data_IF_520925360460
#
_entry.id   IF_520925360460
#
_cell.length_a   1.000
_cell.length_b   1.000
_cell.length_c   1.000
_cell.angle_alpha   90.00
_cell.angle_beta   90.00
_cell.angle_gamma   90.00
#
_symmetry.space_group_name_H-M   'P 1'
#
loop_
_entity.id
_entity.type
_entity.pdbx_description
1 polymer ?
#
# COMPACT_ATOMS: atom_id res chain seq x y z
N UNK A 1 -4.15 -9.73 -33.29
CA UNK A 1 -4.34 -7.90 -33.24
C UNK A 1 -5.63 -7.38 -33.10
N UNK A 2 -6.52 -7.69 -33.97
CA UNK A 2 -7.69 -6.76 -34.69
C UNK A 2 -8.30 -6.44 -33.15
N UNK A 3 -9.02 -7.57 -32.14
CA UNK A 3 -9.26 -7.58 -31.09
C UNK A 3 -9.09 -6.33 -30.28
N UNK A 4 -7.53 -6.39 -30.23
CA UNK A 4 -6.90 -5.54 -29.42
C UNK A 4 -6.69 -4.05 -30.41
N UNK A 5 -7.08 -4.08 -31.70
CA UNK A 5 -7.13 -2.67 -32.39
C UNK A 5 -8.36 -2.28 -32.00
N UNK A 6 -9.60 -2.83 -32.25
CA UNK A 6 -10.67 -2.93 -32.16
C UNK A 6 -11.15 -2.22 -30.33
N UNK A 7 -10.60 -3.18 -29.36
CA UNK A 7 -10.50 -2.49 -28.16
C UNK A 7 -9.49 -0.62 -28.07
N UNK A 8 -8.52 -0.40 -28.66
CA UNK A 8 -8.27 0.48 -29.00
C UNK A 8 -8.87 1.67 -29.46
N UNK A 9 -9.83 1.65 -30.86
CA UNK A 9 -10.54 2.29 -31.65
C UNK A 9 -11.66 2.76 -30.45
N UNK A 10 -11.98 1.78 -30.03
CA UNK A 10 -13.14 2.03 -28.95
C UNK A 10 -12.79 3.28 -27.92
N UNK A 11 -12.04 3.28 -27.80
CA UNK A 11 -11.66 4.56 -26.52
C UNK A 11 -11.56 5.73 -26.91
N UNK A 12 -11.89 6.85 -26.08
CA UNK A 12 -11.87 8.15 -26.30
C UNK A 12 -10.67 8.74 -26.19
N UNK A 13 -10.74 9.86 -27.24
CA UNK A 13 -9.31 10.51 -26.56
C UNK A 13 -8.95 11.00 -25.42
N UNK A 14 -7.64 10.75 -25.10
CA UNK A 14 -6.75 11.03 -24.26
C UNK A 14 -6.97 11.98 -23.81
N UNK A 15 -7.58 12.66 -22.23
CA UNK A 15 -7.69 14.21 -21.92
C UNK A 15 -6.01 14.26 -21.29
N UNK A 16 -5.73 15.85 -21.81
CA UNK A 16 -4.56 16.52 -21.33
C UNK A 16 -3.77 16.13 -19.87
N UNK A 17 -4.80 15.80 -19.18
CA UNK A 17 -4.18 16.07 -17.35
C UNK A 17 -3.29 14.75 -17.36
N UNK A 18 -2.77 14.77 -16.12
CA UNK A 18 -1.57 13.74 -15.71
C UNK A 18 -2.58 12.53 -15.42
N UNK A 19 -3.52 12.19 -15.19
CA UNK A 19 -4.19 10.64 -14.15
C UNK A 19 -4.30 10.29 -16.31
N UNK A 20 -5.00 11.03 -17.06
CA UNK A 20 -5.27 10.33 -18.32
C UNK A 20 -4.18 9.63 -18.88
N UNK A 21 -3.09 10.67 -18.84
CA UNK A 21 -1.82 10.54 -19.47
C UNK A 21 -0.99 9.52 -18.87
N UNK A 22 -1.46 9.00 -17.98
CA UNK A 22 -0.75 7.80 -17.15
C UNK A 22 -1.90 6.26 -17.16
N UNK A 23 -2.92 6.91 -17.10
CA UNK A 23 -3.82 5.86 -17.13
C UNK A 23 -3.36 5.06 -18.25
N UNK A 24 -3.14 5.83 -19.98
CA UNK A 24 -3.15 5.35 -21.13
C UNK A 24 -1.42 5.09 -21.49
N UNK A 25 -0.61 5.42 -20.81
CA UNK A 25 0.27 4.53 -20.36
C UNK A 25 0.08 3.12 -20.25
N UNK A 26 -0.33 2.92 -19.14
CA UNK A 26 -0.28 1.77 -18.50
C UNK A 26 -1.00 0.70 -19.11
N UNK A 27 -2.32 1.53 -19.72
CA UNK A 27 -2.82 0.62 -20.08
C UNK A 27 -2.10 -0.24 -21.86
N UNK A 28 -1.44 0.83 -22.45
CA UNK A 28 -0.24 0.48 -23.65
C UNK A 28 0.90 -0.61 -23.08
N UNK A 29 1.18 -0.46 -21.85
CA UNK A 29 1.91 -1.25 -21.44
C UNK A 29 1.17 -2.76 -21.13
N UNK A 30 0.24 -2.49 -20.83
CA UNK A 30 -0.56 -4.01 -20.39
C UNK A 30 -0.95 -4.59 -21.99
N UNK A 31 -1.12 -4.25 -22.91
CA UNK A 31 -1.28 -4.62 -24.22
C UNK A 31 -0.01 -5.14 -24.67
N UNK A 32 1.17 -4.14 -25.02
CA UNK A 32 2.48 -4.69 -25.15
C UNK A 32 2.94 -5.86 -24.29
N UNK A 33 2.42 -5.93 -23.55
CA UNK A 33 2.81 -7.40 -22.20
C UNK A 33 2.07 -8.81 -22.54
N UNK A 34 0.88 -8.11 -22.89
CA UNK A 34 -0.49 -9.50 -23.63
C UNK A 34 0.47 -10.04 -24.98
N UNK A 35 1.12 -8.81 -25.73
CA UNK A 35 1.79 -9.33 -27.00
C UNK A 35 3.09 -9.82 -27.10
N UNK A 36 4.07 -9.77 -26.21
CA UNK A 36 4.86 -10.58 -25.88
C UNK A 36 4.88 -11.69 -25.37
N UNK A 37 3.99 -11.96 -24.64
CA UNK A 37 3.48 -12.98 -23.93
C UNK A 37 2.97 -14.51 -25.33
N UNK A 38 2.55 -13.85 -25.84
CA UNK A 38 2.29 -14.39 -27.03
C UNK A 38 2.72 -14.66 -28.23
N UNK A 39 4.06 -14.28 -28.07
CA UNK A 39 5.66 -14.32 -28.60
C UNK A 39 5.49 -13.30 -29.77
N UNK A 40 4.99 -12.47 -30.30
CA UNK A 40 4.61 -11.51 -30.93
C UNK A 40 5.21 -10.29 -30.76
N UNK A 41 6.77 -9.88 -30.65
CA UNK A 41 6.96 -8.58 -29.58
C UNK A 41 6.43 -7.45 -30.74
N UNK A 42 6.03 -6.33 -30.31
CA UNK A 42 5.78 -5.16 -31.01
C UNK A 42 6.36 -4.36 -31.67
N UNK A 43 7.89 -4.77 -31.27
CA UNK A 43 9.00 -4.14 -31.77
C UNK A 43 9.41 -4.85 -33.21
N UNK A 44 8.66 -5.77 -33.47
CA UNK A 44 9.63 -6.93 -34.36
C UNK A 44 7.98 -7.11 -35.44
N UNK A 45 6.65 -6.52 -35.23
CA UNK A 45 5.58 -7.00 -35.95
C UNK A 45 5.81 -6.19 -36.83
N UNK A 46 5.59 -6.00 -38.13
CA UNK A 46 5.16 -5.57 -39.68
C UNK A 46 4.15 -4.54 -39.42
N UNK A 47 3.31 -4.82 -38.42
CA UNK A 47 2.24 -3.81 -38.12
C UNK A 47 2.05 -2.79 -37.09
N UNK A 48 3.27 -2.76 -36.56
CA UNK A 48 3.87 -1.86 -35.46
C UNK A 48 3.66 -0.39 -35.86
N UNK A 49 3.88 -0.11 -37.09
CA UNK A 49 4.05 1.86 -37.37
C UNK A 49 2.35 1.60 -37.94
N UNK A 50 1.57 0.74 -38.05
CA UNK A 50 0.18 1.31 -37.95
C UNK A 50 -0.62 1.15 -36.62
N UNK A 51 0.06 0.17 -35.60
CA UNK A 51 -0.75 0.52 -34.50
C UNK A 51 -0.09 1.66 -33.37
N UNK A 52 1.12 2.04 -34.06
CA UNK A 52 1.96 3.03 -33.77
C UNK A 52 0.69 4.77 -33.78
N UNK A 53 0.90 4.48 -35.39
CA UNK A 53 -0.50 5.78 -35.57
C UNK A 53 -1.80 5.80 -34.97
N UNK A 54 -2.23 4.52 -34.70
CA UNK A 54 -3.33 4.21 -33.68
C UNK A 54 -3.26 4.57 -32.56
N UNK A 55 -1.94 4.51 -31.79
CA UNK A 55 -2.20 4.86 -30.73
C UNK A 55 -1.93 6.37 -30.28
N UNK A 56 -1.12 7.35 -31.31
CA UNK A 56 -1.04 8.56 -31.43
C UNK A 56 -2.00 9.50 -31.99
N UNK A 57 -3.20 8.74 -32.31
CA UNK A 57 -4.62 9.25 -33.08
C UNK A 57 -5.00 9.38 -32.06
N UNK A 58 -4.96 8.49 -30.51
CA UNK A 58 -6.12 8.91 -29.50
C UNK A 58 -5.19 10.08 -28.35
N UNK A 59 -4.25 10.52 -29.00
CA UNK A 59 -3.66 11.83 -27.65
C UNK A 59 -4.17 13.20 -28.80
N UNK A 60 -4.31 13.77 -28.18
CA UNK A 60 -4.69 15.35 -28.25
C UNK A 60 -3.52 15.91 -29.04
N UNK A 61 -3.43 16.44 -30.23
CA UNK A 61 -3.01 16.79 -31.40
C UNK A 61 -1.45 18.13 -30.49
N UNK A 62 -1.85 18.77 -29.95
CA UNK A 62 -0.90 19.52 -28.80
C UNK A 62 0.50 18.02 -28.01
N UNK A 63 0.12 16.84 -27.74
CA UNK A 63 0.40 15.87 -26.85
C UNK A 63 1.85 15.18 -28.04
N UNK A 64 0.85 14.86 -29.37
CA UNK A 64 1.22 14.10 -30.26
C UNK A 64 2.44 14.82 -30.82
N UNK A 65 2.60 16.44 -31.38
CA UNK A 65 3.68 16.99 -31.65
C UNK A 65 4.71 17.03 -30.42
N UNK A 66 4.27 17.50 -29.29
CA UNK A 66 5.36 16.75 -28.45
C UNK A 66 6.21 15.98 -28.32
N UNK A 67 5.09 14.58 -28.66
CA UNK A 67 6.08 13.58 -28.37
C UNK A 67 7.56 13.50 -29.76
N UNK A 68 6.60 13.92 -31.03
CA UNK A 68 7.26 13.68 -32.31
C UNK A 68 8.79 14.99 -32.20
N UNK A 69 8.87 16.10 -31.43
CA UNK A 69 9.52 17.16 -31.25
C UNK A 69 10.67 16.30 -30.19
N UNK A 70 10.15 15.90 -29.49
CA UNK A 70 11.48 15.35 -27.88
C UNK A 70 11.91 14.30 -28.83
N UNK A 71 11.22 13.36 -29.49
CA UNK A 71 11.81 12.14 -29.80
C UNK A 71 12.77 12.87 -31.50
N UNK A 72 12.76 13.53 -32.00
CA UNK A 72 13.27 14.55 -32.96
C UNK A 72 14.21 15.18 -32.27
N UNK A 73 14.44 15.53 -31.06
CA UNK A 73 15.38 16.48 -30.28
C UNK A 73 16.48 15.34 -29.68
N UNK A 74 16.15 14.69 -28.95
CA UNK A 74 16.75 13.66 -28.90
C UNK A 74 17.29 12.07 -29.59
N UNK A 75 17.02 12.19 -30.51
CA UNK A 75 17.23 11.65 -31.88
C UNK A 75 16.70 9.72 -31.52
N UNK A 76 15.64 9.55 -30.74
CA UNK A 76 15.16 8.51 -31.21
C UNK A 76 13.63 8.55 -31.72
N UNK A 77 13.32 7.01 -32.17
CA UNK A 77 12.80 6.21 -33.33
C UNK A 77 11.03 6.40 -32.22
N UNK A 78 10.20 6.91 -33.04
CA UNK A 78 9.00 6.99 -32.82
C UNK A 78 8.01 5.96 -33.06
N UNK A 79 8.66 4.68 -31.58
CA UNK A 79 7.90 3.81 -31.64
C UNK A 79 7.06 3.04 -29.93
N UNK A 80 6.49 2.40 -29.60
CA UNK A 80 5.77 2.30 -28.60
C UNK A 80 5.95 2.51 -27.28
N UNK A 81 7.51 1.68 -27.35
CA UNK A 81 8.02 1.79 -26.13
C UNK A 81 8.59 3.45 -25.79
N UNK A 82 8.77 4.37 -26.52
CA UNK A 82 9.78 5.51 -26.23
C UNK A 82 8.16 6.04 -26.27
N UNK A 83 7.28 5.85 -26.58
CA UNK A 83 5.52 6.94 -26.58
C UNK A 83 4.83 6.03 -25.22
N UNK A 84 5.35 4.98 -24.24
CA UNK A 84 4.89 5.15 -22.73
C UNK A 84 5.49 5.55 -22.17
N UNK A 85 6.95 5.95 -22.22
CA UNK A 85 8.15 6.52 -21.54
C UNK A 85 7.76 8.14 -21.42
N UNK A 86 7.50 8.50 -22.70
CA UNK A 86 7.10 9.38 -22.82
C UNK A 86 6.14 10.04 -22.03
N UNK A 87 4.84 9.21 -22.05
CA UNK A 87 3.71 9.52 -21.85
C UNK A 87 3.46 9.51 -20.22
N UNK A 88 4.56 8.61 -19.69
CA UNK A 88 4.83 8.56 -18.07
C UNK A 88 5.13 9.94 -17.56
N UNK A 89 6.33 10.33 -18.08
CA UNK A 89 7.31 11.19 -17.77
C UNK A 89 6.47 12.66 -18.13
N UNK A 90 5.04 13.11 -19.19
CA UNK A 90 4.73 14.11 -19.76
C UNK A 90 3.61 13.91 -18.44
N UNK A 91 3.06 12.64 -18.09
CA UNK A 91 2.30 12.99 -16.98
C UNK A 91 2.58 13.46 -16.04
N UNK A 92 3.94 12.76 -15.36
CA UNK A 92 4.35 13.33 -14.24
C UNK A 92 5.00 14.57 -14.32
N UNK A 93 5.04 15.35 -15.50
CA UNK A 93 5.35 16.89 -15.53
C UNK A 93 4.09 17.69 -15.41
N UNK A 94 2.94 17.00 -16.33
CA UNK A 94 1.69 17.91 -15.85
C UNK A 94 0.95 17.44 -14.22
N UNK A 95 1.53 16.52 -13.46
CA UNK A 95 0.87 16.37 -12.09
C UNK A 95 2.07 17.42 -11.43
N UNK A 96 3.12 18.00 -11.59
CA UNK A 96 3.42 19.16 -11.22
C UNK A 96 2.87 20.25 -11.24
N UNK A 97 2.06 20.88 -11.89
CA UNK A 97 1.30 21.83 -12.58
C UNK A 97 0.12 22.12 -11.92
N UNK A 98 -0.50 21.23 -11.33
CA UNK A 98 -1.68 21.61 -10.30
C UNK A 98 -3.04 22.12 -9.28
N UNK A 99 -1.14 23.38 -9.16
CA UNK A 99 -1.61 24.54 -8.26
C UNK A 99 -1.52 25.67 -9.31
N UNK A 100 -2.50 25.87 -9.93
CA UNK A 100 -3.51 27.20 -9.96
C UNK A 100 -4.37 26.96 -11.41
N UNK A 101 -5.46 27.56 -11.49
CA UNK A 101 -6.40 27.67 -11.93
C UNK A 101 -6.46 28.40 -13.23
N UNK A 102 -7.44 28.26 -14.32
CA UNK A 102 -7.57 28.56 -15.57
C UNK A 102 -7.17 30.15 -15.45
N UNK A 103 -6.60 31.04 -16.36
CA UNK A 103 -7.04 32.42 -16.81
C UNK A 103 -5.75 32.47 -18.34
N UNK A 104 -6.56 33.20 -19.21
CA UNK A 104 -5.88 33.28 -20.33
C UNK A 104 -4.74 34.19 -20.36
N UNK A 105 -3.56 33.69 -21.36
CA UNK A 105 -3.04 35.10 -22.48
C UNK A 105 -1.84 35.77 -22.03
N UNK A 106 -0.63 35.35 -22.47
CA UNK A 106 0.54 35.63 -23.35
C UNK A 106 1.43 36.47 -22.54
N UNK A 107 2.20 36.30 -22.17
CA UNK A 107 3.81 36.45 -22.94
C UNK A 107 4.93 36.06 -22.13
N UNK A 108 6.11 36.03 -23.57
CA UNK A 108 6.96 35.54 -23.48
C UNK A 108 7.86 36.19 -22.35
N UNK A 109 8.96 35.62 -21.24
CA UNK A 109 10.69 35.78 -21.27
C UNK A 109 11.22 34.81 -20.52
N UNK A 110 12.79 34.51 -20.82
CA UNK A 110 13.74 34.29 -20.26
C UNK A 110 14.27 34.73 -18.83
N UNK A 111 14.58 33.58 -18.23
CA UNK A 111 15.51 33.73 -17.30
C UNK A 111 15.81 34.26 -15.82
N UNK A 112 16.26 33.35 -14.70
CA UNK A 112 16.50 33.79 -13.84
C UNK A 112 16.11 34.41 -12.40
N UNK A 113 15.64 33.83 -11.46
CA UNK A 113 16.12 33.64 -10.10
C UNK A 113 16.11 33.11 -8.96
N UNK A 114 16.91 32.79 -8.54
CA UNK A 114 17.37 32.18 -7.14
C UNK A 114 16.67 32.60 -6.26
N UNK A 115 16.43 32.07 -5.18
CA UNK A 115 15.45 32.31 -3.96
C UNK A 115 14.31 31.42 -3.18
N UNK A 116 14.26 30.45 -3.01
CA UNK A 116 14.47 30.48 -1.70
C UNK A 116 13.00 30.29 -0.66
N UNK A 117 12.45 28.93 -0.49
CA UNK A 117 11.56 28.89 0.54
C UNK A 117 11.54 27.21 1.18
N UNK A 118 12.84 27.00 0.99
CA UNK A 118 13.13 25.99 1.73
C UNK A 118 13.11 25.69 2.98
N UNK A 119 11.94 25.80 4.10
CA UNK A 119 12.17 25.23 5.10
C UNK A 119 12.97 23.72 6.15
N UNK A 120 14.40 23.74 5.16
CA UNK A 120 15.12 22.97 5.45
C UNK A 120 15.20 22.61 6.82
N UNK A 121 14.23 21.12 7.50
CA UNK A 121 14.06 20.90 8.76
C UNK A 121 15.67 20.17 9.07
N UNK A 122 16.25 20.67 10.26
CA UNK A 122 17.71 19.71 10.69
C UNK A 122 16.82 17.79 10.28
N UNK A 123 17.83 17.36 10.07
CA UNK A 123 18.09 15.91 10.52
C UNK A 123 17.97 15.27 11.53
N UNK A 124 17.03 14.47 11.53
CA UNK A 124 16.79 14.19 12.92
C UNK A 124 17.53 13.01 13.56
N UNK A 125 18.62 12.60 13.05
CA UNK A 125 19.99 11.55 13.16
C UNK A 125 20.90 12.86 13.16
N UNK A 126 21.13 13.69 13.54
CA UNK A 126 22.14 15.01 13.93
C UNK A 126 22.93 15.07 12.67
N UNK A 127 22.96 15.00 11.41
CA UNK A 127 23.45 14.80 10.43
C UNK A 127 24.49 16.91 10.51
N UNK A 128 25.49 16.68 10.01
CA UNK A 128 25.95 17.89 9.76
C UNK A 128 24.96 18.65 8.56
N UNK A 129 24.66 18.09 7.87
CA UNK A 129 24.36 18.99 6.84
C UNK A 129 22.45 18.80 6.94
N UNK A 130 21.81 19.75 6.58
CA UNK A 130 20.26 20.09 6.74
C UNK A 130 19.42 19.28 5.58
N UNK A 131 18.92 18.20 5.71
CA UNK A 131 18.24 16.98 4.38
C UNK A 131 17.03 16.58 5.51
N UNK A 132 16.24 16.31 4.75
CA UNK A 132 14.94 15.43 4.91
C UNK A 132 15.07 13.97 5.42
N UNK A 133 14.81 13.61 6.74
CA UNK A 133 15.33 12.18 6.60
C UNK A 133 14.84 11.18 5.36
N UNK A 134 14.38 11.22 4.85
CA UNK A 134 14.36 10.68 3.25
C UNK A 134 15.48 10.55 2.45
N UNK A 135 16.18 12.04 2.84
CA UNK A 135 17.47 11.91 1.95
C UNK A 135 18.75 11.85 2.82
N UNK A 136 18.56 10.93 4.18
CA UNK A 136 19.83 11.23 4.79
C UNK A 136 20.39 10.05 4.88
N UNK A 137 21.39 9.88 4.16
CA UNK A 137 22.59 8.55 3.97
C UNK A 137 22.73 7.23 4.91
N UNK A 138 22.30 7.97 6.43
CA UNK A 138 22.61 7.40 7.49
C UNK A 138 21.06 5.99 7.63
N UNK A 139 20.05 7.19 7.16
CA UNK A 139 18.73 6.76 7.54
C UNK A 139 18.18 5.20 6.33
N UNK A 140 19.08 5.54 4.88
CA UNK A 140 19.08 4.64 3.81
C UNK A 140 19.77 3.78 3.94
N UNK A 141 20.94 3.39 4.81
CA UNK A 141 21.88 2.06 5.16
C UNK A 141 21.20 1.70 6.16
N UNK A 142 19.98 1.93 6.86
CA UNK A 142 19.28 0.84 7.86
C UNK A 142 18.75 -0.19 7.26
N UNK A 143 18.26 -0.89 8.22
CA UNK A 143 17.36 -2.28 7.91
C UNK A 143 15.46 -1.85 8.04
N UNK A 144 15.15 -2.09 7.25
CA UNK A 144 13.41 -1.88 7.39
C UNK A 144 12.95 -1.36 8.79
N UNK A 145 13.38 -2.53 9.54
CA UNK A 145 13.22 -2.52 11.27
C UNK A 145 13.94 -1.38 11.66
N UNK A 146 14.98 -1.38 11.51
CA UNK A 146 15.82 -0.12 11.95
C UNK A 146 15.19 1.45 11.94
N UNK A 147 14.63 1.27 10.32
CA UNK A 147 13.91 2.36 9.84
C UNK A 147 12.80 2.71 10.74
N UNK A 148 12.12 1.77 10.76
CA UNK A 148 10.99 1.78 11.86
C UNK A 148 10.91 2.57 12.64
N UNK A 149 11.88 1.73 13.52
CA UNK A 149 12.48 2.42 14.96
C UNK A 149 12.44 3.88 15.01
N UNK A 150 13.78 4.72 14.09
CA UNK A 150 14.11 5.70 13.76
C UNK A 150 12.58 6.64 13.21
N UNK A 151 11.69 6.27 12.77
CA UNK A 151 10.61 6.63 12.67
C UNK A 151 10.08 7.00 13.76
N UNK A 152 9.83 6.37 14.57
CA UNK A 152 8.67 6.04 15.87
C UNK A 152 9.37 6.96 17.44
N UNK A 153 10.94 7.02 17.01
CA UNK A 153 11.67 7.68 18.40
C UNK A 153 11.70 8.89 17.98
N UNK A 154 12.11 9.25 16.26
CA UNK A 154 12.15 11.26 16.25
C UNK A 154 10.82 11.62 15.68
N UNK A 155 9.45 10.65 15.91
CA UNK A 155 8.33 11.31 15.83
C UNK A 155 8.14 12.09 14.59
N UNK A 156 8.36 10.96 13.51
CA UNK A 156 8.19 11.39 11.93
C UNK A 156 7.11 11.00 11.69
N UNK A 157 6.55 11.43 10.61
CA UNK A 157 5.61 11.22 9.86
C UNK A 157 5.42 9.39 9.03
N UNK A 158 4.98 8.71 9.13
CA UNK A 158 5.33 7.22 8.70
C UNK A 158 4.83 7.32 7.19
N UNK A 159 4.00 8.35 6.68
CA UNK A 159 3.62 8.79 5.11
C UNK A 159 4.79 9.25 4.26
N UNK A 160 5.35 10.46 5.05
CA UNK A 160 6.04 10.96 4.44
C UNK A 160 7.13 11.74 5.06
N UNK A 161 7.80 11.37 6.44
CA UNK A 161 9.05 11.03 7.12
C UNK A 161 9.17 12.48 7.72
N UNK A 162 8.50 13.40 6.98
CA UNK A 162 8.38 15.01 8.08
C UNK A 162 7.81 15.05 9.75
N UNK A 163 7.98 16.07 10.19
CA UNK A 163 7.86 15.99 11.73
C UNK A 163 6.41 16.52 12.03
N UNK A 164 5.42 15.59 11.62
CA UNK A 164 4.17 15.64 12.29
C UNK A 164 3.62 14.36 12.76
N UNK A 165 2.68 14.41 13.54
CA UNK A 165 1.82 13.03 13.63
C UNK A 165 1.20 12.65 12.07
N UNK A 166 0.96 11.07 12.01
CA UNK A 166 0.85 10.78 10.74
C UNK A 166 -0.77 11.19 10.52
N UNK A 167 -1.62 11.59 11.22
CA UNK A 167 -3.36 11.69 11.62
C UNK A 167 -3.19 13.15 10.60
N UNK A 168 -2.03 14.07 10.78
CA UNK A 168 -2.08 15.54 10.93
C UNK A 168 -1.47 15.50 9.30
N UNK A 169 -1.48 14.19 8.50
CA UNK A 169 -0.34 14.45 7.51
C UNK A 169 -1.36 14.78 6.20
N UNK A 170 -1.22 16.24 5.80
CA UNK A 170 -2.43 17.01 4.74
C UNK A 170 -1.61 16.42 3.36
N UNK A 171 -1.00 15.55 3.26
CA UNK A 171 -0.45 14.88 2.06
C UNK A 171 -1.68 13.23 2.00
N UNK A 172 -2.86 14.03 1.24
CA UNK A 172 -3.96 12.64 1.30
C UNK A 172 -3.66 11.40 0.59
N UNK A 173 -2.27 12.05 -0.67
CA UNK A 173 -1.94 10.75 -1.17
C UNK A 173 -0.50 10.58 -1.27
N UNK A 174 0.38 11.07 -0.41
CA UNK A 174 1.79 11.06 -0.33
C UNK A 174 2.38 9.78 0.32
N UNK A 175 2.26 8.57 -0.82
CA UNK A 175 3.16 7.54 -0.02
C UNK A 175 2.29 6.86 0.71
N UNK A 176 1.12 5.99 0.41
CA UNK A 176 0.87 4.93 0.24
C UNK A 176 1.98 3.88 -0.68
N UNK A 177 2.72 2.92 -0.04
CA UNK A 177 3.20 2.07 -0.40
C UNK A 177 3.14 1.97 -1.79
N UNK A 178 3.30 2.04 -3.00
CA UNK A 178 3.30 1.07 -3.77
C UNK A 178 3.71 -0.22 -4.33
N UNK A 179 3.93 -0.98 -3.27
CA UNK A 179 3.98 -2.26 -2.99
C UNK A 179 2.90 -2.83 -2.49
N UNK A 180 2.61 -2.22 -1.37
CA UNK A 180 1.36 -3.18 -0.64
C UNK A 180 0.06 -2.22 -0.66
N UNK A 181 0.06 -0.78 -1.11
CA UNK A 181 -0.86 0.28 -0.88
C UNK A 181 -1.16 0.48 0.56
N UNK A 182 -0.36 0.21 1.77
CA UNK A 182 -0.49 0.59 3.44
C UNK A 182 -0.29 2.08 3.23
N UNK A 183 -0.34 2.23 4.12
CA UNK A 183 0.01 3.84 4.98
C UNK A 183 1.20 3.61 5.68
N UNK A 184 2.34 3.64 4.61
CA UNK A 184 3.68 4.28 5.27
C UNK A 184 4.55 4.31 3.41
N UNK A 185 5.16 5.44 3.92
CA UNK A 185 6.71 5.68 3.08
C UNK A 185 7.09 4.28 2.26
N UNK A 186 7.55 4.01 1.08
CA UNK A 186 8.40 3.10 0.61
C UNK A 186 9.61 2.45 1.43
N UNK A 187 10.09 3.17 2.14
CA UNK A 187 11.29 2.76 2.48
C UNK A 187 11.24 2.01 3.81
N UNK A 188 10.20 2.15 4.46
CA UNK A 188 9.54 1.26 5.19
C UNK A 188 8.50 -0.29 5.13
N UNK A 189 8.76 -0.42 3.54
CA UNK A 189 8.00 -1.41 3.45
C UNK A 189 8.67 -2.59 3.37
N UNK A 190 8.26 -3.37 3.99
CA UNK A 190 8.80 -5.11 4.32
C UNK A 190 8.73 -5.80 3.25
N UNK A 191 9.60 -6.28 2.33
CA UNK A 191 9.53 -7.28 1.03
C UNK A 191 9.52 -8.52 1.76
N UNK A 192 9.04 -8.94 2.63
CA UNK A 192 9.51 -10.74 3.31
C UNK A 192 7.57 -10.54 2.97
N UNK A 193 7.18 -11.31 1.97
CA UNK A 193 5.80 -12.41 1.93
C UNK A 193 6.74 -13.44 3.29
N UNK A 194 5.35 -13.80 4.09
CA UNK A 194 6.07 -14.96 4.69
C UNK A 194 6.21 -16.14 4.58
N UNK A 195 7.54 -17.09 4.07
CA UNK A 195 7.45 -18.10 3.44
C UNK A 195 7.02 -19.10 4.37
N UNK A 196 6.26 -19.90 3.92
CA UNK A 196 5.89 -20.73 4.47
C UNK A 196 6.83 -22.03 4.61
N UNK A 197 7.86 -22.05 3.87
CA UNK A 197 9.45 -22.71 3.93
C UNK A 197 10.67 -22.12 4.42
N UNK A 198 10.32 -21.08 5.51
CA UNK A 198 11.28 -20.80 6.15
C UNK A 198 11.76 -21.79 6.90
N UNK A 199 12.83 -22.44 7.09
CA UNK A 199 13.45 -23.52 7.84
C UNK A 199 13.83 -23.04 9.25
N UNK A 200 13.81 -23.77 10.49
CA UNK A 200 13.85 -23.55 11.41
C UNK A 200 15.32 -22.83 11.59
N UNK A 201 15.03 -21.30 12.16
CA UNK A 201 16.72 -20.69 12.97
C UNK A 201 16.51 -21.08 14.39
N UNK A 202 17.36 -21.30 14.93
CA UNK A 202 17.53 -21.98 16.48
C UNK A 202 16.93 -21.41 16.88
N UNK A 203 16.25 -21.89 17.85
CA UNK A 203 15.83 -21.25 19.11
C UNK A 203 16.99 -21.27 20.48
N UNK A 204 17.48 -20.46 20.37
CA UNK A 204 18.11 -19.81 21.78
C UNK A 204 16.38 -19.46 22.61
N UNK A 205 16.10 -20.36 23.19
CA UNK A 205 15.31 -20.92 24.84
C UNK A 205 16.09 -20.41 26.06
N UNK A 206 16.00 -19.01 25.54
CA UNK A 206 16.10 -18.03 27.35
C UNK A 206 14.75 -18.30 27.96
N UNK A 207 15.13 -19.26 28.96
CA UNK A 207 13.81 -19.98 30.03
C UNK A 207 13.88 -18.30 31.14
N UNK A 208 13.01 -17.21 31.06
CA UNK A 208 12.96 -16.58 32.50
C UNK A 208 11.65 -17.44 32.66
N UNK A 209 11.40 -18.26 33.66
CA UNK A 209 10.51 -18.53 34.46
C UNK A 209 10.07 -17.55 35.22
N UNK A 210 8.64 -17.19 35.52
CA UNK A 210 7.98 -16.31 36.33
C UNK A 210 8.75 -16.49 38.33
N UNK A 211 9.44 -15.20 38.43
CA UNK A 211 9.61 -15.20 39.92
C UNK A 211 9.57 -14.06 40.60
N UNK A 212 8.43 -13.69 41.16
CA UNK A 212 7.47 -13.08 41.96
C UNK A 212 9.39 -12.41 42.93
N UNK A 213 10.00 -11.05 42.69
CA UNK A 213 10.86 -10.97 43.72
C UNK A 213 10.96 -9.13 44.11
N UNK A 214 10.08 -8.33 45.00
CA UNK A 214 9.83 -7.14 44.86
C UNK A 214 11.77 -6.83 45.27
N UNK A 215 12.06 -5.76 43.94
CA UNK A 215 12.96 -4.76 44.10
C UNK A 215 12.81 -3.27 43.56
N UNK A 216 12.55 -2.43 44.80
CA UNK A 216 12.56 -1.17 44.91
C UNK A 216 14.12 -0.66 44.47
N UNK A 217 13.83 0.16 43.35
CA UNK A 217 15.13 0.84 42.40
C UNK A 217 14.56 1.80 41.72
N UNK A 218 14.12 2.99 42.47
CA UNK A 218 14.40 4.72 41.71
C UNK A 218 13.76 4.44 40.32
N UNK A 219 12.61 4.88 40.07
CA UNK A 219 11.89 6.17 39.57
C UNK A 219 12.94 6.44 37.93
N UNK A 220 12.30 6.38 37.08
CA UNK A 220 11.24 6.80 36.22
C UNK A 220 10.43 6.62 35.26
N UNK A 221 9.60 5.60 35.50
CA UNK A 221 8.24 5.36 34.86
C UNK A 221 7.68 6.53 34.16
N UNK A 222 7.96 6.93 33.02
CA UNK A 222 6.85 7.21 32.44
C UNK A 222 6.03 7.03 32.46
N UNK A 223 4.66 7.65 32.64
CA UNK A 223 3.54 6.77 32.98
C UNK A 223 2.82 6.63 31.53
N UNK A 224 3.18 5.52 30.79
CA UNK A 224 2.79 5.01 29.46
C UNK A 224 1.09 4.82 30.02
N UNK A 225 0.65 5.65 29.56
CA UNK A 225 -1.36 6.12 29.07
C UNK A 225 -1.72 5.11 28.42
N UNK A 226 -2.21 3.59 28.73
CA UNK A 226 -2.94 2.81 28.12
C UNK A 226 -3.59 3.25 27.70
N UNK A 227 -3.73 4.09 26.25
CA UNK A 227 -5.08 4.68 25.59
C UNK A 227 -5.45 3.12 24.73
N UNK A 228 -6.95 2.60 25.10
CA UNK A 228 -7.60 2.31 24.88
C UNK A 228 -8.26 2.39 23.86
N UNK A 229 -7.90 1.62 22.77
CA UNK A 229 -8.57 1.63 21.21
C UNK A 229 -9.80 0.98 21.04
N UNK A 230 -10.50 1.32 20.63
CA UNK A 230 -11.77 1.29 20.66
C UNK A 230 -11.69 0.13 18.86
N UNK A 231 -12.59 -0.87 18.98
CA UNK A 231 -12.29 -1.63 18.12
C UNK A 231 -13.69 -2.52 17.76
N UNK A 232 -14.23 -1.69 16.17
CA UNK A 232 -15.55 -2.17 15.87
C UNK A 232 -15.78 -3.37 16.25
N UNK A 233 -16.98 -4.08 16.77
CA UNK A 233 -17.25 -5.51 16.51
C UNK A 233 -18.70 -5.29 16.05
N UNK A 234 -19.22 -6.06 15.15
CA UNK A 234 -20.18 -6.61 13.95
C UNK A 234 -20.21 -7.89 14.41
N UNK A 235 -21.90 -8.48 14.92
CA UNK A 235 -22.65 -9.78 14.61
C UNK A 235 -22.48 -9.91 13.52
N UNK A 236 -22.19 -10.95 12.98
CA UNK A 236 -21.92 -11.77 11.29
C UNK A 236 -22.33 -13.10 11.75
N UNK A 237 -23.54 -13.35 10.03
CA UNK A 237 -23.93 -14.93 10.36
C UNK A 237 -22.57 -14.73 9.11
N UNK A 238 -22.28 -16.63 9.62
CA UNK A 238 -21.44 -17.50 9.02
C UNK A 238 -22.00 -19.00 9.04
N UNK A 239 -21.99 -19.46 7.80
CA UNK A 239 -23.00 -20.41 7.58
C UNK A 239 -21.51 -21.95 8.14
N UNK A 240 -22.52 -22.78 8.95
CA UNK A 240 -21.66 -24.25 9.58
C UNK A 240 -21.97 -25.12 8.64
N UNK A 241 -20.97 -25.87 9.01
CA UNK A 241 -20.62 -27.24 8.01
C UNK A 241 -21.87 -28.24 7.23
N UNK A 242 -23.01 -27.41 7.63
CA UNK A 242 -24.23 -28.09 7.52
C UNK A 242 -24.95 -27.06 6.17
N UNK A 243 -24.27 -25.72 5.94
CA UNK A 243 -24.81 -24.48 5.46
C UNK A 243 -25.98 -23.42 6.31
N UNK A 244 -26.00 -24.13 7.37
CA UNK A 244 -27.10 -23.36 8.33
C UNK A 244 -26.37 -22.18 9.09
N UNK A 245 -26.92 -20.99 8.97
CA UNK A 245 -26.36 -19.45 9.45
C UNK A 245 -26.10 -19.43 10.95
N UNK A 246 -25.01 -19.43 10.98
CA UNK A 246 -24.80 -19.20 13.08
C UNK A 246 -24.12 -17.77 12.96
N UNK A 247 -24.61 -16.93 13.76
CA UNK A 247 -24.38 -15.85 14.43
C UNK A 247 -22.50 -16.04 15.10
N UNK A 248 -22.08 -14.93 14.56
CA UNK A 248 -20.91 -14.78 15.55
C UNK A 248 -20.16 -13.44 15.67
N UNK A 249 -19.42 -12.79 16.58
CA UNK A 249 -18.72 -11.64 16.61
C UNK A 249 -18.11 -11.86 15.79
N UNK A 250 -17.75 -10.93 15.03
CA UNK A 250 -16.49 -10.44 14.06
C UNK A 250 -15.98 -8.92 14.43
N UNK A 251 -14.70 -8.76 14.87
CA UNK A 251 -13.97 -7.48 15.27
C UNK A 251 -13.13 -6.89 13.83
N UNK A 252 -13.89 -5.84 13.20
CA UNK A 252 -12.95 -5.21 12.03
C UNK A 252 -11.79 -4.65 12.49
N UNK A 253 -10.70 -5.07 11.60
CA UNK A 253 -9.53 -4.63 12.20
C UNK A 253 -8.43 -3.66 10.65
N UNK A 254 -8.80 -2.77 10.88
CA UNK A 254 -7.80 -2.31 8.94
C UNK A 254 -6.80 -2.16 9.60
N UNK A 255 -5.84 -2.20 10.11
CA UNK A 255 -4.34 -2.58 10.48
C UNK A 255 -3.97 -3.90 10.31
N UNK A 256 -4.88 -5.29 10.20
CA UNK A 256 -4.73 -6.41 10.13
C UNK A 256 -4.40 -6.46 8.44
N UNK A 257 -3.58 -7.69 8.07
CA UNK A 257 -3.64 -8.08 6.88
C UNK A 257 -3.79 -9.68 6.40
N UNK A 258 -4.65 -10.37 7.43
CA UNK A 258 -4.86 -11.50 7.35
C UNK A 258 -6.38 -11.58 8.24
N UNK A 259 -7.29 -12.70 7.81
CA UNK A 259 -8.80 -12.71 8.75
C UNK A 259 -8.40 -13.94 9.80
N UNK A 260 -8.78 -13.58 10.92
CA UNK A 260 -8.75 -14.42 11.91
C UNK A 260 -9.86 -15.26 12.51
N UNK A 261 -9.94 -16.77 12.75
CA UNK A 261 -10.58 -17.15 13.18
C UNK A 261 -10.79 -17.79 14.47
N UNK A 262 -11.12 -18.06 15.89
CA UNK A 262 -10.78 -18.14 17.06
C UNK A 262 -11.21 -20.02 16.69
N UNK A 263 -10.18 -21.00 17.05
CA UNK A 263 -10.20 -22.13 16.90
C UNK A 263 -12.03 -23.03 18.06
N UNK A 264 -12.03 -22.06 18.63
CA UNK A 264 -13.35 -22.57 19.54
C UNK A 264 -14.61 -22.39 18.47
N UNK A 265 -14.79 -21.01 17.62
CA UNK A 265 -15.90 -20.71 16.73
C UNK A 265 -16.01 -21.81 15.39
N UNK A 266 -14.44 -21.95 14.55
CA UNK A 266 -14.12 -22.94 14.22
C UNK A 266 -14.47 -24.71 14.03
N UNK A 267 -14.65 -24.83 15.58
CA UNK A 267 -15.42 -26.07 16.19
C UNK A 267 -16.52 -26.19 16.38
N UNK A 268 -16.93 -24.93 17.04
CA UNK A 268 -18.82 -24.75 16.88
C UNK A 268 -19.20 -24.53 15.32
N UNK A 269 -18.53 -24.27 14.49
CA UNK A 269 -18.99 -24.43 12.92
C UNK A 269 -19.26 -25.75 12.32
N UNK A 270 -18.23 -26.64 12.85
CA UNK A 270 -17.70 -28.17 12.06
C UNK A 270 -16.73 -28.09 11.17
N UNK A 271 -16.02 -26.14 11.10
CA UNK A 271 -15.34 -25.93 10.22
C UNK A 271 -13.83 -26.39 10.50
N UNK A 272 -13.28 -26.93 9.71
CA UNK A 272 -11.73 -27.85 9.67
C UNK A 272 -11.31 -27.13 8.43
N UNK A 273 -10.34 -27.93 8.43
CA UNK A 273 -9.15 -27.46 7.03
C UNK A 273 -7.39 -27.89 7.29
N UNK A 274 -6.93 -27.66 5.99
CA UNK A 274 -5.47 -27.70 6.24
C UNK A 274 -4.55 -27.53 7.54
N UNK A 275 -3.98 -28.20 7.61
CA UNK A 275 -2.79 -27.28 9.21
C UNK A 275 -1.56 -26.85 8.44
N UNK A 276 -1.38 -25.89 8.48
CA UNK A 276 -0.42 -24.64 8.88
C UNK A 276 0.29 -23.84 9.65
N UNK A 277 1.14 -23.47 9.58
CA UNK A 277 1.99 -22.81 10.88
C UNK A 277 2.14 -20.98 10.79
N UNK A 278 1.17 -20.16 11.61
CA UNK A 278 1.05 -18.96 11.14
C UNK A 278 1.26 -18.20 12.36
N UNK A 279 2.80 -17.05 11.65
CA UNK A 279 3.38 -16.22 12.52
C UNK A 279 2.98 -14.89 12.47
N UNK A 280 2.07 -14.59 13.47
CA UNK A 280 1.76 -13.49 13.69
C UNK A 280 2.47 -11.60 14.41
N UNK A 281 2.76 -10.48 13.79
CA UNK A 281 2.79 -9.67 14.29
C UNK A 281 2.27 -8.63 14.96
N UNK A 282 1.99 -8.65 16.28
CA UNK A 282 1.15 -7.78 17.55
C UNK A 282 1.67 -6.33 17.00
N UNK A 283 0.32 -5.75 17.86
CA UNK A 283 0.75 -4.26 18.44
C UNK A 283 1.37 -4.04 18.99
N UNK A 284 2.54 -3.29 19.35
CA UNK A 284 3.07 -3.25 20.06
C UNK A 284 4.96 -3.51 20.06
N UNK A 285 4.98 -4.94 18.61
CA UNK A 285 6.32 -5.20 18.11
C UNK A 285 6.40 -7.20 18.64
N UNK A 286 5.16 -7.13 19.54
CA UNK A 286 5.52 -8.48 19.95
C UNK A 286 5.09 -9.45 18.69
N UNK A 287 5.66 -10.43 18.62
CA UNK A 287 5.55 -11.30 18.02
C UNK A 287 5.04 -13.20 18.27
N UNK A 288 3.83 -13.97 17.69
CA UNK A 288 3.30 -15.05 18.29
C UNK A 288 3.39 -15.71 17.38
N UNK A 289 3.79 -17.09 17.10
CA UNK A 289 3.56 -18.03 16.41
C UNK A 289 2.60 -19.48 16.82
N UNK A 290 1.97 -20.19 16.18
CA UNK A 290 1.04 -21.32 16.60
C UNK A 290 0.51 -21.85 15.67
N UNK A 291 0.09 -23.27 15.73
CA UNK A 291 -0.21 -24.14 14.71
C UNK A 291 -1.33 -23.29 14.61
N UNK A 292 -2.29 -23.17 13.48
CA UNK A 292 -3.38 -22.69 12.43
C UNK A 292 -3.48 -23.77 11.79
N UNK A 293 -5.12 -23.51 11.01
CA UNK A 293 -5.52 -24.05 9.94
C UNK A 293 -6.39 -23.08 9.08
N UNK A 294 -6.15 -23.45 8.14
CA UNK A 294 -6.85 -23.01 6.75
C UNK A 294 -8.05 -22.88 6.32
N UNK A 295 -9.03 -22.45 6.80
CA UNK A 295 -10.70 -22.66 6.71
C UNK A 295 -11.45 -21.95 6.04
N UNK A 296 -12.27 -22.24 5.48
CA UNK A 296 -12.82 -21.51 4.37
C UNK A 296 -14.18 -20.96 4.64
N UNK A 297 -14.50 -19.64 5.26
CA UNK A 297 -15.98 -19.54 5.76
C UNK A 297 -16.56 -18.84 4.97
N UNK A 298 -18.57 -19.08 5.03
CA UNK A 298 -18.65 -18.59 3.97
C UNK A 298 -19.80 -17.30 4.81
N UNK A 299 -19.48 -15.52 4.91
CA UNK A 299 -20.18 -15.03 5.39
C UNK A 299 -21.39 -14.99 4.27
N UNK A 300 -22.55 -14.94 5.10
CA UNK A 300 -24.47 -14.58 4.70
C UNK A 300 -24.68 -13.26 5.06
N UNK A 301 -25.36 -12.28 4.00
CA UNK A 301 -25.50 -10.81 4.54
C UNK A 301 -26.91 -11.23 5.09
N UNK A 302 -26.60 -10.29 6.14
CA UNK A 302 -27.73 -9.92 7.36
C UNK A 302 -28.99 -9.65 6.56
N UNK A 303 -28.78 -8.58 5.59
CA UNK A 303 -30.27 -8.31 5.16
C UNK A 303 -30.39 -8.91 3.50
N UNK A 304 -29.86 -9.71 3.16
CA UNK A 304 -30.03 -10.39 1.64
C UNK A 304 -29.76 -11.96 1.90
N UNK A 305 -30.10 -12.92 2.22
CA UNK A 305 -30.00 -14.16 2.82
C UNK A 305 -28.97 -14.70 1.07
N UNK A 306 -29.56 -14.51 0.08
CA UNK A 306 -28.60 -14.54 -1.27
C UNK A 306 -27.56 -14.27 -1.25
N UNK A 307 -26.70 -13.17 -0.48
CA UNK A 307 -25.76 -12.49 -0.69
C UNK A 307 -25.38 -13.86 -0.06
N UNK A 308 -24.01 -14.28 -0.47
CA UNK A 308 -23.09 -14.98 0.16
C UNK A 308 -21.52 -14.20 -0.17
N UNK A 309 -20.88 -14.44 0.64
CA UNK A 309 -19.43 -14.06 0.54
C UNK A 309 -18.13 -14.98 1.31
N UNK A 310 -17.33 -15.97 0.60
CA UNK A 310 -16.48 -16.91 0.88
C UNK A 310 -15.03 -16.33 1.24
N UNK A 311 -14.70 -16.13 1.76
CA UNK A 311 -12.97 -16.16 2.14
C UNK A 311 -12.15 -17.14 3.42
N UNK A 312 -10.73 -17.37 2.74
CA UNK A 312 -9.86 -17.66 4.00
C UNK A 312 -10.06 -17.86 5.25
N UNK A 313 -9.90 -18.16 5.97
CA UNK A 313 -9.07 -17.40 7.20
C UNK A 313 -8.33 -18.87 7.99
N UNK A 314 -7.52 -18.14 9.03
CA UNK A 314 -6.36 -18.71 10.21
C UNK A 314 -6.87 -18.69 11.05
N UNK A 315 -7.11 -20.41 11.64
CA UNK A 315 -7.56 -20.58 12.89
C UNK A 315 -6.81 -20.51 13.86
N UNK A 316 -7.01 -19.22 14.95
CA UNK A 316 -5.74 -19.16 16.01
C UNK A 316 -6.50 -19.26 17.75
N UNK A 317 -5.67 -19.34 18.61
CA UNK A 317 -6.60 -19.45 20.22
C UNK A 317 -7.29 -18.14 20.67
N UNK A 318 -6.87 -17.51 20.47
CA UNK A 318 -6.91 -15.91 20.61
C UNK A 318 -6.78 -15.24 19.35
N UNK A 319 -7.93 -14.69 18.73
CA UNK A 319 -7.48 -13.37 17.77
C UNK A 319 -7.58 -11.99 18.56
N UNK A 320 -8.21 -11.87 19.72
CA UNK A 320 -7.57 -10.88 20.13
C UNK A 320 -7.44 -10.52 21.98
N UNK A 321 -6.45 -9.70 22.48
CA UNK A 321 -6.57 -9.98 24.25
C UNK A 321 -8.20 -10.03 25.06
N UNK A 322 -7.97 -10.01 26.09
CA UNK A 322 -9.70 -9.63 26.60
C UNK A 322 -10.19 -8.50 25.97
N UNK A 323 -11.28 -7.98 25.06
CA UNK A 323 -11.97 -7.07 24.62
C UNK A 323 -12.93 -6.82 25.99
N UNK A 324 -12.69 -5.88 26.75
CA UNK A 324 -14.08 -4.85 27.65
C UNK A 324 -14.80 -3.98 26.58
N UNK A 325 -16.40 -4.98 26.87
CA UNK A 325 -17.37 -3.85 26.06
C UNK A 325 -17.39 -2.79 27.11
N UNK A 326 -17.65 -1.66 26.43
CA UNK A 326 -17.78 -0.37 27.19
C UNK A 326 -18.41 -0.23 26.61
N UNK A 327 -19.41 0.51 27.94
CA UNK A 327 -21.09 1.19 27.27
C UNK A 327 -20.90 2.41 26.14
N UNK A 328 -21.83 2.62 25.60
CA UNK A 328 -21.81 4.57 25.03
C UNK A 328 -21.72 5.33 25.81
N UNK A 329 -22.56 5.12 27.12
CA UNK A 329 -22.29 6.32 28.16
C UNK A 329 -20.91 6.55 28.85
N UNK A 330 -20.37 5.55 28.75
CA UNK A 330 -18.73 5.66 29.59
C UNK A 330 -17.54 6.26 28.38
N UNK A 331 -18.03 6.26 27.09
CA UNK A 331 -16.92 7.29 26.21
C UNK A 331 -17.47 8.62 26.20
N UNK A 332 -18.31 9.14 26.72
CA UNK A 332 -18.75 10.62 26.98
C UNK A 332 -18.03 11.22 27.79
N UNK A 333 -17.25 10.80 28.44
CA UNK A 333 -16.55 11.80 30.01
C UNK A 333 -15.13 11.70 29.32
#
# INVERSE_FOLDING_TARGET
>A
MDELLMGINNQKPVKRDSKSLSQYASLITGYVNDMEDNECPVSSSSEAPFFMSQLLSKLNAGDNSAFGRDMKRDKKEENVSNLIIWLQEEASLRSRGRNNLESENVTRRSENRSGDFEVREPCPLGCQTKHLLAACPTYQSLTVNQRWDIVKQKLRCRKCLKAHHTKDCKKCDGVTCDKCKKNHHRSLHNTKPLNPDASPFPNEENNITNNNVDINSSKHMNDVQTVTGLCPIQKIKVADENGVPVDILAMLDTGSNTSLLSKSAATKLGLSGPQTHLTMNLAGGAKKSEVSEIVEITMISPIEEDIKKTLLVHTVNKPCSGAKTVSKRSLAK
#
